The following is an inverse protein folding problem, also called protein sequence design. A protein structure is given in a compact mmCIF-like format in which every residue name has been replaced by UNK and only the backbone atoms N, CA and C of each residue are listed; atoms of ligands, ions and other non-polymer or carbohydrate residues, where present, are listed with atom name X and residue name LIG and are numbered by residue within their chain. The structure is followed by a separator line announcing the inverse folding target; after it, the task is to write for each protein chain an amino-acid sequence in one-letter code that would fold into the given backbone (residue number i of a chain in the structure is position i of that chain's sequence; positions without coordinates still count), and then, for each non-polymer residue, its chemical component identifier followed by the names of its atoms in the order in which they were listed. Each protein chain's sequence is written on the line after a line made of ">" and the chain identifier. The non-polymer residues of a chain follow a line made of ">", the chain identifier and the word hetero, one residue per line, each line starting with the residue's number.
data_IF_202936111071
#
_entry.id   IF_202936111071
#
_cell.length_a   1.000
_cell.length_b   1.000
_cell.length_c   1.000
_cell.angle_alpha   90.00
_cell.angle_beta   90.00
_cell.angle_gamma   90.00
#
_symmetry.space_group_name_H-M   'P 1'
#
loop_
_entity.id
_entity.type
_entity.pdbx_description
1 polymer ?
#
# COMPACT_ATOMS: atom_id res chain seq x y z
N UNK A 1 -19.98 1.57 17.40
CA UNK A 1 -18.91 1.74 16.22
C UNK A 1 -18.92 2.70 15.37
N UNK A 2 -18.21 3.58 15.42
CA UNK A 2 -17.60 4.24 13.83
C UNK A 2 -17.59 3.19 12.75
N UNK A 3 -18.10 3.23 11.90
CA UNK A 3 -18.00 2.29 10.45
C UNK A 3 -17.08 3.29 9.43
N UNK A 4 -16.03 3.15 9.36
CA UNK A 4 -15.16 4.00 8.94
C UNK A 4 -16.13 3.85 7.44
N UNK A 5 -15.98 4.82 6.48
CA UNK A 5 -16.54 5.20 5.27
C UNK A 5 -15.68 5.97 4.45
N UNK A 6 -15.81 5.73 3.00
CA UNK A 6 -15.02 7.06 2.08
C UNK A 6 -15.32 8.13 2.33
N UNK A 7 -14.50 9.24 2.71
CA UNK A 7 -14.67 10.79 1.81
C UNK A 7 -14.34 10.94 0.90
N UNK A 8 -14.56 12.56 0.58
CA UNK A 8 -14.58 12.66 -0.66
C UNK A 8 -12.91 13.05 -0.72
N UNK A 9 -12.23 13.37 0.10
CA UNK A 9 -10.33 13.17 0.20
C UNK A 9 -9.73 11.68 -0.49
N UNK A 10 -10.71 10.76 -0.10
CA UNK A 10 -10.39 9.73 -0.40
C UNK A 10 -10.40 9.32 -2.11
N UNK A 11 -11.28 10.14 -2.87
CA UNK A 11 -11.01 9.96 -4.07
C UNK A 11 -10.01 10.52 -5.31
N UNK A 12 -9.31 11.47 -5.02
CA UNK A 12 -8.21 11.77 -5.65
C UNK A 12 -7.09 10.92 -4.46
N UNK A 13 -7.06 10.26 -3.98
CA UNK A 13 -6.10 9.61 -3.05
C UNK A 13 -5.90 8.03 -3.97
N UNK A 14 -7.51 8.04 -4.27
CA UNK A 14 -7.31 6.68 -5.32
C UNK A 14 -6.54 6.73 -6.77
N UNK A 15 -7.25 7.74 -7.19
CA UNK A 15 -6.23 8.08 -8.79
C UNK A 15 -4.91 7.96 -8.18
N UNK A 16 -4.66 8.94 -7.18
CA UNK A 16 -2.99 9.30 -7.40
C UNK A 16 -1.91 7.57 -7.08
N UNK A 17 -2.62 6.60 -6.01
CA UNK A 17 -2.81 5.27 -5.99
C UNK A 17 -2.66 4.61 -7.13
N UNK A 18 -3.55 4.60 -8.29
CA UNK A 18 -3.75 4.25 -9.05
C UNK A 18 -1.98 4.56 -9.75
N UNK A 19 -2.45 5.91 -10.47
CA UNK A 19 -1.39 5.99 -10.95
C UNK A 19 0.33 5.45 -10.30
N UNK A 20 0.96 5.81 -9.68
CA UNK A 20 2.12 5.84 -8.93
C UNK A 20 1.97 3.90 -8.55
N UNK A 21 1.04 3.26 -8.71
CA UNK A 21 0.97 1.66 -8.82
C UNK A 21 1.63 1.13 -10.59
N UNK A 22 0.54 2.14 -11.61
CA UNK A 22 1.04 1.95 -12.83
C UNK A 22 2.13 2.14 -13.38
N UNK A 23 2.92 3.41 -12.81
CA UNK A 23 4.35 3.98 -12.80
C UNK A 23 5.17 3.01 -12.31
N UNK A 24 5.23 2.21 -11.11
CA UNK A 24 5.69 1.04 -10.78
C UNK A 24 5.64 0.11 -11.02
N UNK A 25 4.91 -0.31 -11.71
CA UNK A 25 4.90 -1.94 -13.04
C UNK A 25 5.18 -1.58 -14.24
N UNK A 26 5.78 -0.22 -14.27
CA UNK A 26 6.68 0.24 -15.77
C UNK A 26 5.44 0.69 -16.93
N UNK A 27 3.90 0.87 -16.62
CA UNK A 27 3.07 1.44 -17.97
C UNK A 27 3.40 2.84 -18.12
N UNK A 28 3.59 2.43 -19.68
CA UNK A 28 3.60 4.11 -20.22
C UNK A 28 2.55 5.06 -20.44
N UNK A 29 2.38 5.72 -20.76
CA UNK A 29 1.53 7.17 -20.70
C UNK A 29 -0.19 6.37 -20.87
N UNK A 30 -0.11 6.00 -22.07
CA UNK A 30 -1.12 5.35 -22.81
C UNK A 30 -2.02 4.11 -21.70
N UNK A 31 -1.20 3.18 -21.09
CA UNK A 31 -1.78 2.37 -20.42
C UNK A 31 -2.15 3.37 -18.46
N UNK A 32 -1.43 4.22 -18.47
CA UNK A 32 -1.28 4.87 -17.48
C UNK A 32 -2.60 5.51 -17.62
N UNK A 33 -3.06 6.19 -18.55
CA UNK A 33 -4.49 6.67 -19.04
C UNK A 33 -5.72 6.02 -19.10
N UNK A 34 -5.19 4.49 -19.43
CA UNK A 34 -6.71 3.61 -19.37
C UNK A 34 -6.68 3.14 -18.07
N UNK A 35 -5.68 2.90 -17.15
CA UNK A 35 -6.11 2.32 -15.59
C UNK A 35 -6.93 3.92 -15.15
N UNK A 36 -6.22 5.39 -15.61
CA UNK A 36 -7.14 6.64 -14.71
C UNK A 36 -8.75 6.69 -15.40
N UNK A 37 -9.33 6.32 -16.31
CA UNK A 37 -9.95 6.01 -16.75
C UNK A 37 -10.77 5.06 -16.22
N UNK A 38 -10.66 3.78 -15.66
CA UNK A 38 -11.05 2.73 -15.19
C UNK A 38 -11.12 2.63 -14.15
N UNK A 39 -10.68 3.95 -13.24
CA UNK A 39 -10.38 3.89 -11.76
C UNK A 39 -11.49 4.76 -12.10
N UNK A 40 -11.96 5.76 -12.71
CA UNK A 40 -12.56 7.00 -12.62
C UNK A 40 -13.72 6.51 -12.67
N UNK A 41 -14.48 5.59 -13.86
CA UNK A 41 -15.71 5.14 -13.87
C UNK A 41 -16.24 3.99 -12.67
N UNK A 42 -14.86 3.31 -11.77
CA UNK A 42 -15.28 2.76 -10.79
C UNK A 42 -15.72 3.35 -9.51
N UNK A 43 -14.86 4.50 -9.69
CA UNK A 43 -15.16 5.60 -8.57
C UNK A 43 -17.01 6.75 -8.82
N UNK A 44 -17.37 6.61 -9.94
CA UNK A 44 -18.08 6.85 -10.17
C UNK A 44 -19.57 5.96 -9.55
N UNK A 45 -19.60 4.74 -9.34
CA UNK A 45 -20.25 3.41 -9.40
C UNK A 45 -20.44 3.26 -7.51
N UNK A 46 -19.30 3.54 -7.08
CA UNK A 46 -19.26 2.86 -5.75
C UNK A 46 -19.83 3.32 -4.79
N UNK A 47 -20.29 2.76 -3.18
CA UNK A 47 -21.08 3.14 -2.90
C UNK A 47 -19.92 4.02 -1.71
N UNK A 48 -20.44 5.41 -1.18
CA UNK A 48 -19.91 6.19 -0.61
C UNK A 48 -19.87 5.33 0.98
N UNK A 49 -20.72 4.40 1.59
CA UNK A 49 -21.18 4.13 2.73
C UNK A 49 -20.03 2.82 2.76
N UNK A 50 -19.41 2.42 1.60
CA UNK A 50 -17.92 1.14 1.57
C UNK A 50 -16.62 1.88 2.01
N UNK A 51 -15.72 0.80 2.80
CA UNK A 51 -15.14 1.55 3.70
C UNK A 51 -13.75 1.07 2.56
N UNK A 52 -12.86 2.66 3.02
CA UNK A 52 -11.88 3.15 1.44
C UNK A 52 -11.06 1.79 1.46
N UNK A 53 -10.54 0.87 2.33
CA UNK A 53 -9.53 -0.24 2.18
C UNK A 53 -10.29 -1.10 0.76
N UNK A 54 -11.97 -1.10 0.40
CA UNK A 54 -12.56 -2.13 -0.32
C UNK A 54 -12.66 -1.36 -1.47
N UNK A 55 -12.53 -0.22 -1.86
CA UNK A 55 -12.55 0.60 -2.58
C UNK A 55 -11.14 0.72 -3.17
N UNK A 56 -10.06 0.85 -2.21
CA UNK A 56 -8.84 0.22 -2.77
C UNK A 56 -8.03 -0.33 -2.87
N UNK A 57 -8.72 -1.62 -2.69
CA UNK A 57 -8.54 -2.95 -3.20
C UNK A 57 -9.36 -2.92 -4.43
N UNK A 58 -10.07 -2.81 -4.89
CA UNK A 58 -10.72 -2.49 -6.44
C UNK A 58 -9.92 -1.93 -7.05
N UNK A 59 -9.52 -0.71 -6.84
CA UNK A 59 -8.37 -0.19 -7.89
C UNK A 59 -7.08 -0.42 -7.62
N UNK A 60 -6.38 -1.48 -7.03
CA UNK A 60 -5.37 -1.99 -6.89
C UNK A 60 -5.34 -3.55 -8.10
N UNK A 61 -6.68 -4.04 -8.14
CA UNK A 61 -6.87 -5.04 -9.10
C UNK A 61 -6.76 -4.47 -10.64
N UNK A 62 -7.69 -3.27 -10.34
CA UNK A 62 -7.70 -2.64 -12.18
C UNK A 62 -6.23 -2.74 -12.21
N UNK A 63 -5.37 -1.57 -11.87
CA UNK A 63 -3.63 -1.35 -11.72
C UNK A 63 -3.54 -2.57 -12.45
N UNK A 64 -3.21 -4.02 -11.81
CA UNK A 64 -2.61 -5.31 -12.09
C UNK A 64 -3.58 -6.16 -13.24
N UNK A 65 -4.88 -5.53 -13.54
CA UNK A 65 -5.08 -6.07 -14.60
C UNK A 65 -4.52 -5.33 -15.92
N UNK A 66 -4.58 -4.09 -15.99
CA UNK A 66 -3.97 -3.36 -17.51
C UNK A 66 -2.55 -3.43 -17.42
N UNK A 67 -1.84 -3.59 -16.31
CA UNK A 67 -0.15 -3.27 -16.44
C UNK A 67 -0.09 -5.43 -16.44
N UNK A 68 0.89 -5.40 -17.63
CA UNK A 68 1.26 -6.76 -18.07
C UNK A 68 2.17 -7.68 -17.21
N UNK A 69 2.69 -7.18 -16.35
CA UNK A 69 3.76 -7.56 -15.76
C UNK A 69 3.77 -7.78 -14.01
N UNK A 70 2.63 -8.11 -13.17
CA UNK A 70 2.52 -8.74 -12.19
C UNK A 70 2.25 -7.58 -11.43
N UNK A 71 2.44 -7.99 -9.99
CA UNK A 71 2.76 -6.92 -8.35
C UNK A 71 3.27 -5.74 -8.56
N UNK A 72 2.71 -4.71 -8.90
CA UNK A 72 3.80 -3.44 -9.20
C UNK A 72 4.28 -3.24 -7.87
N UNK A 73 4.04 -3.76 -6.84
CA UNK A 73 5.02 -3.71 -5.75
C UNK A 73 5.83 -4.55 -5.54
N UNK A 74 6.56 -5.66 -6.03
CA UNK A 74 7.44 -7.07 -5.96
C UNK A 74 8.70 -6.18 -5.51
N UNK A 75 9.26 -5.32 -6.82
CA UNK A 75 10.48 -4.62 -6.22
C UNK A 75 10.80 -4.07 -5.01
N UNK A 76 9.87 -3.37 -4.17
CA UNK A 76 9.82 -2.00 -3.35
C UNK A 76 9.04 -3.56 -1.66
N UNK A 77 8.93 -4.46 -2.06
CA UNK A 77 8.18 -5.55 -1.18
C UNK A 77 9.74 -6.18 -0.66
N UNK A 78 10.89 -6.61 -1.87
CA UNK A 78 11.59 -7.59 -1.91
C UNK A 78 12.76 -6.41 -0.94
N UNK A 79 12.85 -5.21 -1.72
CA UNK A 79 13.63 -4.16 -1.20
C UNK A 79 13.75 -3.98 0.71
N UNK A 80 12.01 -3.63 1.07
CA UNK A 80 11.81 -3.51 2.50
C UNK A 80 12.08 -4.98 3.23
N UNK A 81 11.61 -6.04 2.91
CA UNK A 81 12.08 -6.89 3.14
C UNK A 81 13.64 -7.83 3.86
N UNK A 82 14.53 -7.30 2.30
CA UNK A 82 15.84 -7.40 2.68
C UNK A 82 16.21 -6.71 3.70
N UNK A 83 15.63 -5.02 3.60
CA UNK A 83 16.16 -4.13 4.73
C UNK A 83 15.64 -4.43 6.10
N UNK A 84 14.78 -5.45 6.48
CA UNK A 84 13.91 -6.02 7.82
C UNK A 84 14.75 -6.85 8.10
N UNK A 85 15.38 -8.15 7.18
CA UNK A 85 15.83 -8.94 7.64
C UNK A 85 17.77 -8.71 8.32
N UNK A 86 18.15 -7.48 7.53
CA UNK A 86 19.19 -7.03 8.18
C UNK A 86 19.26 -6.33 9.05
N UNK A 87 18.04 -6.26 9.73
CA UNK A 87 17.71 -5.53 11.42
C UNK A 87 17.65 -6.60 12.09
N UNK A 88 16.91 -7.80 11.93
CA UNK A 88 16.24 -8.90 12.49
C UNK A 88 17.22 -9.30 13.58
N UNK A 89 18.78 -9.61 13.29
CA UNK A 89 19.52 -9.94 14.73
C UNK A 89 19.47 -8.58 15.27
N UNK A 90 19.80 -7.97 15.40
CA UNK A 90 19.47 -6.46 16.15
C UNK A 90 18.37 -6.32 17.02
N UNK A 91 17.14 -6.79 16.55
CA UNK A 91 15.96 -6.61 17.12
C UNK A 91 15.80 -7.65 17.62
N UNK A 92 16.05 -9.08 17.19
CA UNK A 92 16.30 -10.34 18.24
C UNK A 92 17.29 -10.18 19.94
N UNK A 93 18.13 -9.16 20.26
CA UNK A 93 18.85 -8.74 20.58
C UNK A 93 18.59 -7.77 21.64
N UNK A 94 17.86 -7.14 21.01
CA UNK A 94 17.17 -5.92 21.93
C UNK A 94 15.80 -6.15 22.92
N UNK A 95 15.29 -7.50 22.16
CA UNK A 95 14.05 -8.66 22.53
C UNK A 95 14.42 -9.26 23.93
N UNK A 96 15.83 -9.73 23.67
CA UNK A 96 16.37 -11.23 24.12
C UNK A 96 16.85 -10.31 25.59
N UNK A 97 17.34 -9.04 25.63
CA UNK A 97 17.94 -7.95 26.50
C UNK A 97 16.97 -7.10 27.46
N UNK A 98 15.54 -7.20 26.75
CA UNK A 98 14.47 -6.81 27.14
C UNK A 98 14.02 -6.82 28.71
N UNK A 99 13.59 -5.79 29.47
CA UNK A 99 12.91 -5.90 31.14
C UNK A 99 11.93 -6.42 30.76
N UNK A 100 11.42 -5.61 29.92
CA UNK A 100 9.53 -6.37 29.68
C UNK A 100 9.90 -6.74 27.85
N UNK A 101 10.01 -8.22 28.08
CA UNK A 101 9.81 -8.87 26.62
C UNK A 101 8.39 -8.36 25.33
N UNK A 102 7.73 -8.28 26.13
CA UNK A 102 6.09 -7.87 25.32
C UNK A 102 6.10 -6.95 24.99
N UNK A 103 6.38 -5.66 26.16
CA UNK A 103 6.01 -4.56 25.42
C UNK A 103 7.24 -4.29 24.40
N UNK A 104 8.39 -4.60 24.33
CA UNK A 104 9.45 -4.34 23.57
C UNK A 104 9.06 -4.97 22.19
N UNK A 105 8.60 -6.52 22.04
CA UNK A 105 7.91 -6.92 21.08
C UNK A 105 6.78 -6.12 20.28
N UNK A 106 5.99 -5.86 21.42
CA UNK A 106 5.02 -4.92 20.50
C UNK A 106 5.17 -3.93 20.17
N UNK A 107 6.14 -2.77 20.76
CA UNK A 107 6.70 -1.47 20.04
C UNK A 107 7.57 -1.66 18.87
N UNK A 108 8.25 -3.04 18.77
CA UNK A 108 9.14 -3.35 17.27
C UNK A 108 8.25 -3.38 16.14
N UNK A 109 6.95 -4.10 16.61
CA UNK A 109 6.18 -4.64 15.19
C UNK A 109 5.11 -2.90 14.87
N UNK A 110 5.06 -2.38 15.97
CA UNK A 110 4.45 -1.07 15.59
C UNK A 110 5.48 -0.40 14.75
N UNK A 111 6.84 -0.11 15.23
CA UNK A 111 7.60 0.40 14.43
C UNK A 111 7.59 -0.39 13.28
N UNK A 112 7.96 -1.50 12.89
CA UNK A 112 7.88 -2.42 11.86
C UNK A 112 6.69 -1.58 10.38
N UNK A 113 5.29 -1.65 11.12
CA UNK A 113 4.45 -1.61 10.53
C UNK A 113 4.24 -0.04 10.15
N UNK A 114 5.01 1.05 10.42
CA UNK A 114 5.13 2.40 10.34
C UNK A 114 6.26 2.36 9.04
N UNK A 115 6.89 1.79 8.40
CA UNK A 115 8.26 1.63 7.85
C UNK A 115 7.23 1.18 6.20
N UNK A 116 6.64 3.07 6.34
CA UNK A 116 5.79 2.69 4.44
C UNK A 116 7.02 2.92 3.51
N UNK A 117 6.55 2.10 2.62
CA UNK A 117 7.53 2.21 1.23
C UNK A 117 6.65 3.41 -0.35
N UNK A 118 5.95 3.84 0.13
CA UNK A 118 5.37 4.57 -0.39
C UNK A 118 6.30 5.48 -1.16
N UNK A 119 6.52 5.50 -2.53
CA UNK A 119 6.85 6.11 -3.64
C UNK A 119 6.39 7.76 -3.21
N UNK A 120 8.10 8.53 -2.65
CA UNK A 120 8.27 9.97 -2.76
C UNK A 120 7.31 10.63 -3.95
N UNK A 121 7.13 11.92 -3.42
CA UNK A 121 6.31 12.89 -4.46
C UNK A 121 7.03 12.36 -6.39
#
# INVERSE_FOLDING_TARGET
>A
MHHMRTYLDCYPCFLRQAISAARMAGADESQQRMVLDQVLDLLRRVDPASAPPEIGDQVHRLVRQEVADGDPYRAVKEAGTRAALALYPRMKALLTEADDPLDTAIRLSIAGNIIDAAPDR
#
